data_IF_020810141669
#
_entry.id   IF_020810141669
#
_cell.length_a   1.000
_cell.length_b   1.000
_cell.length_c   1.000
_cell.angle_alpha   90.00
_cell.angle_beta   90.00
_cell.angle_gamma   90.00
#
_symmetry.space_group_name_H-M   'P 1'
#
loop_
_entity.id
_entity.type
_entity.pdbx_description
1 polymer ?
#
# COMPACT_ATOMS: atom_id res chain seq x y z
N UNK A 1 18.76 -12.42 8.94
CA UNK A 1 17.97 -12.76 7.99
C UNK A 1 17.21 -11.40 7.77
N UNK A 2 17.99 -10.80 7.53
CA UNK A 2 16.81 -9.48 8.42
C UNK A 2 15.97 -8.82 7.16
N UNK A 3 15.16 -8.99 8.02
CA UNK A 3 13.13 -8.82 7.85
C UNK A 3 13.10 -7.24 7.02
N UNK A 4 13.08 -7.21 6.01
CA UNK A 4 13.51 -5.87 5.16
C UNK A 4 12.02 -5.36 5.20
N UNK A 5 11.34 -4.50 6.21
CA UNK A 5 10.38 -3.85 6.12
C UNK A 5 10.55 -2.83 6.19
N UNK A 6 9.49 -2.38 5.32
CA UNK A 6 9.35 -0.77 4.87
C UNK A 6 9.34 0.25 5.71
N UNK A 7 10.00 1.09 6.25
CA UNK A 7 10.34 1.78 7.45
C UNK A 7 9.52 2.68 7.28
N UNK A 8 8.73 3.85 7.84
CA UNK A 8 7.30 5.04 7.84
C UNK A 8 8.48 5.90 7.55
N UNK A 9 8.31 6.84 6.50
CA UNK A 9 9.31 8.08 5.98
C UNK A 9 9.28 9.16 6.98
N UNK A 10 8.21 8.90 8.43
CA UNK A 10 7.82 10.02 9.10
C UNK A 10 8.34 9.67 10.36
N UNK A 11 9.08 8.61 10.72
CA UNK A 11 9.77 8.40 12.15
C UNK A 11 10.53 7.18 12.18
N UNK A 12 10.95 6.52 10.75
CA UNK A 12 11.57 5.45 10.58
C UNK A 12 10.95 3.84 11.29
N UNK A 13 9.81 3.85 12.04
CA UNK A 13 9.44 2.45 12.49
C UNK A 13 8.85 2.01 11.33
N UNK A 14 9.24 0.25 11.52
CA UNK A 14 8.54 -0.40 10.75
C UNK A 14 7.23 -0.21 10.69
N UNK A 15 6.55 -0.40 9.18
CA UNK A 15 5.18 0.39 8.67
C UNK A 15 4.74 -1.31 8.89
N UNK A 16 3.04 -1.32 8.85
CA UNK A 16 2.63 -2.66 8.85
C UNK A 16 1.88 -2.37 8.00
N UNK A 17 1.65 -3.80 6.70
CA UNK A 17 0.95 -3.84 6.03
C UNK A 17 -0.59 -4.62 6.68
N UNK A 18 -1.49 -3.54 5.72
CA UNK A 18 -2.66 -3.88 6.21
C UNK A 18 -3.71 -4.16 4.46
N UNK A 19 -4.80 -4.79 4.92
CA UNK A 19 -5.89 -5.46 4.04
C UNK A 19 -7.11 -4.54 4.47
N UNK A 20 -7.96 -3.61 3.66
CA UNK A 20 -9.05 -3.26 3.87
C UNK A 20 -10.08 -3.87 2.45
N UNK A 21 -11.26 -4.60 3.05
CA UNK A 21 -12.26 -4.77 1.76
C UNK A 21 -13.66 -4.29 2.42
N UNK A 22 -13.83 -3.82 1.28
CA UNK A 22 -15.13 -3.08 1.19
C UNK A 22 -15.84 -4.00 0.25
N UNK A 23 -16.82 -3.93 0.72
CA UNK A 23 -18.23 -4.59 -0.20
C UNK A 23 -19.04 -3.76 -1.38
N UNK A 24 -18.72 -3.57 -2.47
CA UNK A 24 -19.85 -2.76 -3.17
C UNK A 24 -21.06 -3.42 -3.99
N UNK A 25 -22.04 -2.90 -3.75
CA UNK A 25 -23.42 -3.05 -4.59
C UNK A 25 -23.21 -3.91 -5.71
N UNK A 26 -23.95 -5.03 -6.25
CA UNK A 26 -23.58 -5.90 -7.51
C UNK A 26 -22.51 -6.81 -6.94
N UNK A 27 -22.42 -7.11 -6.12
CA UNK A 27 -20.62 -8.16 -6.00
C UNK A 27 -19.86 -7.72 -6.32
N UNK A 28 -19.27 -6.80 -6.41
CA UNK A 28 -17.86 -5.73 -6.62
C UNK A 28 -17.35 -5.77 -5.03
N UNK A 29 -15.86 -6.04 -5.14
CA UNK A 29 -15.54 -5.51 -3.64
C UNK A 29 -14.11 -5.12 -4.03
N UNK A 30 -13.97 -4.53 -3.56
CA UNK A 30 -12.78 -3.48 -3.66
C UNK A 30 -11.25 -3.56 -2.06
N UNK A 31 -10.89 -4.30 -2.69
CA UNK A 31 -10.16 -4.71 -1.48
C UNK A 31 -8.38 -3.40 -2.06
N UNK A 32 -8.37 -2.85 -0.46
CA UNK A 32 -7.41 -1.49 -1.13
C UNK A 32 -6.08 -2.72 0.31
N UNK A 33 -4.81 -2.78 -0.51
CA UNK A 33 -3.43 -2.66 0.18
C UNK A 33 -3.35 -1.70 1.04
N UNK A 34 -2.30 -1.20 2.10
CA UNK A 34 -1.31 0.26 2.80
C UNK A 34 -0.88 -0.46 3.55
N UNK A 35 0.41 0.21 3.53
CA UNK A 35 1.58 0.22 4.92
C UNK A 35 0.55 1.31 5.98
N UNK A 36 0.63 0.96 7.24
CA UNK A 36 0.37 2.03 7.89
C UNK A 36 1.23 1.66 9.10
N UNK A 37 1.97 3.10 9.60
CA UNK A 37 2.46 3.15 11.06
C UNK A 37 1.96 3.00 12.29
N UNK A 38 2.18 2.14 13.02
CA UNK A 38 1.59 1.98 14.62
C UNK A 38 1.86 3.46 15.48
N UNK A 39 3.02 3.65 14.70
CA UNK A 39 3.73 5.44 15.76
C UNK A 39 2.91 6.39 15.59
N UNK A 40 2.82 7.01 14.69
CA UNK A 40 2.34 8.21 13.86
C UNK A 40 1.13 8.29 13.02
N UNK A 41 0.95 7.35 12.80
CA UNK A 41 -0.33 6.88 12.38
C UNK A 41 -0.70 7.27 10.63
N UNK A 42 0.89 7.15 10.19
CA UNK A 42 0.90 7.47 8.44
C UNK A 42 0.46 6.72 7.88
N UNK A 43 -0.62 6.56 7.19
CA UNK A 43 -0.67 5.97 6.04
C UNK A 43 -0.18 5.85 4.22
N UNK A 44 0.01 4.60 3.77
CA UNK A 44 0.71 4.97 2.24
C UNK A 44 -0.07 3.27 1.28
N UNK A 45 -1.15 4.44 0.19
CA UNK A 45 -1.81 3.34 -0.18
C UNK A 45 -0.66 2.34 -1.17
N UNK A 46 -0.89 1.05 -1.17
CA UNK A 46 0.10 0.32 -2.04
C UNK A 46 -0.98 -0.11 -3.27
N UNK A 47 -1.74 -1.02 -3.29
CA UNK A 47 -2.54 -1.62 -4.24
C UNK A 47 -3.88 -1.24 -4.06
N UNK A 48 -4.99 -0.87 -4.98
CA UNK A 48 -5.88 -0.96 -5.16
C UNK A 48 -6.58 -2.31 -6.10
N UNK A 49 -7.32 -2.94 -5.71
CA UNK A 49 -7.92 -4.59 -6.72
C UNK A 49 -9.42 -3.73 -6.48
N UNK A 50 -9.91 -3.39 -7.80
CA UNK A 50 -11.47 -3.60 -8.29
C UNK A 50 -12.29 -5.41 -8.06
N UNK A 51 -12.74 -6.32 -7.81
CA UNK A 51 -13.03 -7.67 -8.13
C UNK A 51 -14.07 -8.00 -8.52
N UNK A 52 -14.46 -8.46 -8.96
CA UNK A 52 -16.50 -8.83 -9.04
C UNK A 52 -16.18 -10.53 -9.73
N UNK A 53 -17.39 -10.55 -8.60
CA UNK A 53 -17.67 -12.49 -8.70
C UNK A 53 -18.94 -12.57 -10.33
N UNK A 54 -18.55 -13.00 -11.11
CA UNK A 54 -18.87 -13.73 -12.48
C UNK A 54 -18.86 -14.98 -12.78
N UNK A 55 -20.32 -15.56 -12.80
CA UNK A 55 -20.33 -17.14 -12.92
C UNK A 55 -18.91 -17.68 -12.16
N UNK A 56 -19.19 -17.52 -11.02
CA UNK A 56 -18.42 -18.01 -9.89
C UNK A 56 -17.27 -18.14 -9.98
N UNK A 57 -16.69 -17.41 -10.73
CA UNK A 57 -15.26 -16.85 -11.16
C UNK A 57 -15.25 -15.35 -10.32
N UNK A 58 -13.82 -15.46 -9.93
CA UNK A 58 -13.44 -13.68 -9.24
C UNK A 58 -12.89 -13.12 -10.77
N UNK A 59 -13.13 -11.84 -11.12
CA UNK A 59 -12.22 -11.50 -12.25
C UNK A 59 -12.01 -10.42 -11.58
N UNK A 60 -11.23 -9.43 -11.67
CA UNK A 60 -10.11 -8.45 -11.65
C UNK A 60 -10.59 -7.61 -12.63
N UNK A 61 -11.35 -6.59 -11.78
CA UNK A 61 -11.69 -4.98 -13.27
C UNK A 61 -10.91 -4.67 -13.25
N UNK A 62 -10.31 -4.14 -12.33
CA UNK A 62 -9.31 -2.51 -11.94
C UNK A 62 -8.13 -2.88 -11.48
N UNK A 63 -6.99 -2.52 -11.34
CA UNK A 63 -5.89 -3.07 -10.76
C UNK A 63 -4.99 -1.63 -10.61
N UNK A 64 -4.99 -0.91 -9.72
CA UNK A 64 -3.84 0.34 -9.42
C UNK A 64 -3.03 -0.09 -8.26
N UNK A 65 -1.71 -0.02 -8.71
CA UNK A 65 -0.43 -0.15 -8.25
C UNK A 65 0.17 1.51 -7.81
N UNK A 66 0.28 1.32 -6.95
CA UNK A 66 0.71 2.82 -6.46
C UNK A 66 2.37 2.42 -6.64
N UNK A 67 3.29 3.02 -7.35
CA UNK A 67 4.50 2.66 -7.39
C UNK A 67 5.40 2.85 -5.74
N UNK A 68 6.16 2.51 -5.70
CA UNK A 68 6.74 1.67 -3.82
C UNK A 68 7.38 3.46 -3.85
N UNK A 69 7.48 3.53 -2.32
CA UNK A 69 8.01 4.26 -2.04
C UNK A 69 9.77 4.43 -2.30
N UNK A 70 10.03 3.11 -2.46
CA UNK A 70 11.42 3.03 -2.66
C UNK A 70 12.34 4.33 -4.13
N UNK A 71 11.30 4.38 -5.08
CA UNK A 71 11.56 5.93 -6.04
C UNK A 71 11.49 7.07 -5.25
N UNK A 72 11.17 7.81 -3.95
CA UNK A 72 10.94 8.54 -3.40
C UNK A 72 11.94 8.67 -2.30
N UNK A 73 12.27 7.68 -1.51
CA UNK A 73 13.12 7.60 -0.59
C UNK A 73 14.48 7.72 -0.98
N UNK A 74 14.67 7.32 -2.13
CA UNK A 74 16.56 7.72 -2.66
C UNK A 74 16.56 9.59 -2.88
N UNK A 75 15.44 10.23 -2.99
CA UNK A 75 15.94 11.19 -3.51
C UNK A 75 16.38 12.58 -2.22
N UNK A 76 15.99 12.25 -0.90
CA UNK A 76 16.36 13.30 -0.22
C UNK A 76 17.86 13.49 0.44
N UNK A 77 18.27 12.20 0.08
CA UNK A 77 19.71 12.28 0.57
C UNK A 77 20.53 12.04 -0.26
N UNK A 78 20.74 13.69 -1.39
CA UNK A 78 21.84 14.66 -0.82
C UNK A 78 21.69 16.36 -1.40
N UNK A 79 21.93 16.74 -0.33
CA UNK A 79 21.68 17.93 -0.21
C UNK A 79 22.22 18.32 1.35
N UNK A 80 23.72 17.79 1.59
CA UNK A 80 24.75 18.53 2.27
C UNK A 80 25.81 18.21 2.30
N UNK A 81 26.57 19.58 1.51
CA UNK A 81 27.48 20.05 1.16
C UNK A 81 28.07 21.37 0.77
N UNK A 82 28.32 22.07 1.77
CA UNK A 82 29.42 23.12 2.02
C UNK A 82 29.77 23.32 3.25
#
# INVERSE_FOLDING_TARGET
MAEEGVPCPRCGVKMEYWVEIELGENGQRRIKYYYRCPRCGYRVSDAVLVVKRVDGRIVVEREEYRQPLSSRVGAVKRARGR
#
